data_IF_276287463527
#
_entry.id   IF_276287463527
#
_cell.length_a   1.000
_cell.length_b   1.000
_cell.length_c   1.000
_cell.angle_alpha   90.00
_cell.angle_beta   90.00
_cell.angle_gamma   90.00
#
_symmetry.space_group_name_H-M   'P 1'
#
loop_
_entity.id
_entity.type
_entity.pdbx_description
1 polymer ?
#
# COMPACT_ATOMS: atom_id res chain seq x y z
N UNK A 1 0.28 6.35 -10.29
CA UNK A 1 0.37 7.08 -9.22
C UNK A 1 1.24 6.10 -8.67
N UNK A 2 2.14 6.11 -8.40
CA UNK A 2 3.36 5.18 -7.30
C UNK A 2 2.65 5.57 -5.50
N UNK A 3 3.28 4.50 -4.75
CA UNK A 3 3.18 4.90 -3.16
C UNK A 3 3.61 5.95 -2.97
N UNK A 4 5.00 6.33 -3.25
CA UNK A 4 6.05 7.50 -2.74
C UNK A 4 5.25 9.02 -3.42
N UNK A 5 4.53 9.21 -4.19
CA UNK A 5 3.61 10.02 -4.73
C UNK A 5 2.29 10.43 -4.16
N UNK A 6 1.75 9.04 -3.55
CA UNK A 6 0.47 9.45 -2.25
C UNK A 6 1.26 10.25 -0.94
N UNK A 7 2.45 9.23 -0.60
CA UNK A 7 2.50 9.92 0.72
C UNK A 7 3.14 11.39 0.47
N UNK A 8 3.95 11.23 -0.24
CA UNK A 8 4.16 12.78 -0.46
C UNK A 8 3.02 13.75 -0.40
N UNK A 9 2.69 13.52 -1.25
CA UNK A 9 1.27 14.88 -1.58
C UNK A 9 -0.10 14.52 -0.69
N UNK A 10 -0.07 13.84 -0.04
CA UNK A 10 -1.36 13.34 0.82
C UNK A 10 -0.72 12.44 2.37
N UNK A 11 -1.67 12.96 2.98
CA UNK A 11 -1.67 12.95 4.69
C UNK A 11 -3.00 11.48 4.49
N UNK A 12 -2.55 9.92 4.61
CA UNK A 12 -3.77 8.99 5.27
C UNK A 12 -3.85 9.00 6.57
N UNK A 13 -5.00 9.13 7.00
CA UNK A 13 -4.83 8.70 8.73
C UNK A 13 -5.90 7.41 8.29
N UNK A 14 -5.56 6.90 9.65
CA UNK A 14 -6.34 5.64 10.42
C UNK A 14 -5.30 4.36 9.82
N UNK A 15 -5.89 3.14 9.71
CA UNK A 15 -5.36 1.88 9.71
C UNK A 15 -5.28 1.95 7.89
N UNK A 16 -4.17 1.40 7.51
CA UNK A 16 -3.97 1.12 5.82
C UNK A 16 -3.27 -0.04 5.78
N UNK A 17 -4.04 -1.05 5.09
CA UNK A 17 -3.37 -2.31 4.42
C UNK A 17 -2.59 -2.59 3.39
N UNK A 18 -1.34 -2.57 3.63
CA UNK A 18 -1.01 -2.78 1.73
C UNK A 18 -0.50 -4.26 0.78
N UNK A 19 -0.92 -4.07 -0.03
CA UNK A 19 -1.31 -5.81 -0.38
C UNK A 19 -0.07 -5.81 -1.69
N UNK A 20 0.96 -6.76 -2.01
CA UNK A 20 1.54 -7.22 -3.38
C UNK A 20 0.64 -7.92 -3.75
N UNK A 21 0.32 -8.05 -4.84
CA UNK A 21 -0.53 -9.31 -6.08
C UNK A 21 0.76 -9.60 -6.87
N UNK A 22 0.28 -11.23 -7.13
CA UNK A 22 1.20 -11.49 -8.08
C UNK A 22 0.11 -11.27 -9.32
N UNK A 23 0.48 -11.57 -10.42
CA UNK A 23 -0.17 -11.84 -11.82
C UNK A 23 -1.45 -12.74 -11.94
N UNK A 24 -0.91 -14.06 -11.21
CA UNK A 24 -2.11 -14.84 -10.79
C UNK A 24 -3.05 -14.57 -9.90
N UNK A 25 -3.15 -13.31 -9.26
CA UNK A 25 -3.86 -13.65 -8.05
C UNK A 25 -3.83 -13.89 -6.80
N UNK A 26 -2.46 -14.65 -6.37
CA UNK A 26 -2.14 -14.67 -4.81
C UNK A 26 -1.04 -13.45 -4.68
N UNK A 27 -1.31 -13.40 -3.46
CA UNK A 27 -0.98 -12.37 -2.37
C UNK A 27 0.49 -12.54 -2.43
N UNK A 28 1.61 -11.60 -2.76
CA UNK A 28 3.28 -12.26 -2.40
C UNK A 28 3.15 -11.56 -1.08
N UNK A 29 2.87 -10.23 -0.64
CA UNK A 29 3.60 -9.86 0.97
C UNK A 29 1.90 -8.91 1.40
N UNK A 30 2.17 -8.57 2.24
CA UNK A 30 1.24 -7.51 2.67
C UNK A 30 1.84 -6.63 4.09
N UNK A 31 1.62 -5.35 3.86
CA UNK A 31 2.19 -4.78 5.80
C UNK A 31 0.65 -3.87 6.28
N UNK A 32 0.37 -3.75 7.68
CA UNK A 32 -0.10 -3.09 7.88
C UNK A 32 0.40 -1.70 8.40
N UNK A 33 0.03 -0.97 8.07
CA UNK A 33 0.14 0.41 8.93
C UNK A 33 -0.95 1.34 9.64
N UNK A 34 -0.90 2.27 10.31
CA UNK A 34 -1.64 2.55 11.33
C UNK A 34 -1.06 4.22 11.41
N UNK A 35 -1.45 4.85 10.18
CA UNK A 35 -1.17 5.94 9.82
C UNK A 35 0.12 6.69 8.99
N UNK A 36 0.22 7.94 8.30
CA UNK A 36 1.46 7.89 7.09
C UNK A 36 2.40 7.99 8.18
N UNK A 37 2.68 8.38 9.41
CA UNK A 37 3.92 8.26 10.64
C UNK A 37 4.74 6.87 10.74
N UNK A 38 3.52 6.12 10.55
CA UNK A 38 3.96 4.69 10.50
C UNK A 38 5.63 4.48 9.34
N UNK A 39 4.39 5.09 8.61
CA UNK A 39 5.15 4.80 6.77
C UNK A 39 7.02 5.09 6.92
N UNK A 40 7.34 5.73 7.65
CA UNK A 40 8.54 6.29 8.00
C UNK A 40 9.72 5.26 8.80
N UNK A 41 8.62 4.91 10.11
CA UNK A 41 8.87 4.21 10.65
C UNK A 41 9.43 2.89 10.43
N UNK A 42 8.35 2.06 9.87
CA UNK A 42 9.00 0.44 9.55
C UNK A 42 9.54 0.81 7.89
N UNK A 43 10.21 1.55 7.44
CA UNK A 43 10.82 1.28 6.46
C UNK A 43 10.24 0.69 5.33
N UNK A 44 8.77 1.18 5.07
CA UNK A 44 8.30 1.38 4.10
C UNK A 44 8.46 1.95 2.73
N UNK A 45 9.61 2.41 3.09
CA UNK A 45 10.21 3.48 1.30
C UNK A 45 10.60 2.19 0.12
N UNK A 46 10.38 1.15 0.76
CA UNK A 46 10.35 0.22 -0.36
C UNK A 46 8.69 0.17 -1.36
N UNK A 47 7.77 0.35 -0.96
CA UNK A 47 6.89 0.66 -1.47
C UNK A 47 6.81 2.17 -2.65
N UNK A 48 7.71 2.66 -2.32
CA UNK A 48 7.49 4.15 -2.89
C UNK A 48 7.53 4.19 -4.43
N UNK A 49 8.08 3.10 -4.62
CA UNK A 49 8.38 2.77 -6.20
C UNK A 49 7.33 1.75 -7.07
N UNK A 50 6.63 1.20 -6.01
CA UNK A 50 5.39 0.65 -6.50
C UNK A 50 4.04 1.53 -6.79
N UNK A 51 3.69 1.05 -7.93
CA UNK A 51 2.48 1.32 -8.87
C UNK A 51 1.58 0.90 -8.08
N UNK A 52 0.39 1.75 -7.94
CA UNK A 52 -1.06 1.54 -7.10
C UNK A 52 -2.08 1.13 -7.96
N UNK A 53 -2.25 0.38 -7.96
CA UNK A 53 -3.81 -0.60 -8.82
C UNK A 53 -5.15 -0.09 -8.22
N UNK A 54 -5.36 -0.14 -7.05
CA UNK A 54 -6.82 0.63 -6.36
C UNK A 54 -6.74 0.50 -4.88
N UNK A 55 -7.23 1.54 -4.70
CA UNK A 55 -7.18 1.95 -3.65
C UNK A 55 -8.79 1.63 -3.16
N UNK A 56 -9.26 1.76 -1.58
CA UNK A 56 -10.63 1.08 -1.61
C UNK A 56 -10.86 0.68 0.03
N UNK A 57 -12.02 1.70 0.67
CA UNK A 57 -12.79 0.91 2.26
C UNK A 57 -13.37 -0.16 1.76
N UNK A 58 -12.51 -1.36 3.40
CA UNK A 58 -13.34 -2.55 3.40
C UNK A 58 -13.98 -2.60 4.42
N UNK A 59 -14.80 -3.19 4.75
CA UNK A 59 -15.48 -3.72 6.26
C UNK A 59 -14.99 -4.06 7.63
N UNK A 60 -13.52 -4.32 7.50
CA UNK A 60 -12.63 -4.76 8.29
C UNK A 60 -12.09 -3.53 8.94
N UNK A 61 -12.29 -2.54 8.49
CA UNK A 61 -11.89 -1.25 8.69
C UNK A 61 -10.69 -0.50 8.25
N UNK A 62 -9.85 -1.15 7.63
CA UNK A 62 -8.81 -0.84 6.64
C UNK A 62 -9.08 -0.11 5.53
N UNK A 63 -8.15 1.14 5.30
CA UNK A 63 -8.19 1.57 4.08
C UNK A 63 -7.15 0.56 2.66
N UNK A 64 -7.84 -0.22 1.81
CA UNK A 64 -6.75 -0.91 1.62
C UNK A 64 -6.20 -0.49 0.32
N UNK A 65 -4.88 -0.48 -0.05
CA UNK A 65 -4.03 0.09 -1.46
C UNK A 65 -3.47 -1.44 -1.60
N UNK A 66 -3.82 -1.06 -3.03
CA UNK A 66 -3.27 -2.90 -4.03
C UNK A 66 -2.04 -2.23 -4.90
N UNK A 67 -1.13 -3.16 -4.86
CA UNK A 67 -0.42 -3.03 -6.13
C UNK A 67 -0.30 -4.52 -6.61
N UNK A 68 0.21 -4.34 -8.02
CA UNK A 68 0.83 -5.69 -8.76
C UNK A 68 1.63 -5.59 -9.56
N UNK A 69 2.39 -6.91 -9.48
CA UNK A 69 4.13 -6.89 -9.62
C UNK A 69 3.51 -7.46 -11.34
N UNK A 70 4.43 -6.60 -12.25
CA UNK A 70 4.64 -6.27 -13.15
C UNK A 70 5.31 -7.58 -13.90
N UNK A 71 6.39 -7.57 -13.35
CA UNK A 71 7.65 -8.66 -14.10
C UNK A 71 7.74 -9.68 -13.44
N UNK A 72 6.94 -10.56 -13.18
CA UNK A 72 6.42 -11.96 -12.91
C UNK A 72 6.86 -13.27 -13.70
#
# INVERSE_FOLDING_TARGET
MNFGYLRNHATVQGDVKLTMWSKDGSVLYEDEVHGTEDIDICGLHLWDYQEIKYIFAAPDGFLHIDFEREDD
#
